data_IF_692289381733
#
_entry.id   IF_692289381733
#
_cell.length_a   1.000
_cell.length_b   1.000
_cell.length_c   1.000
_cell.angle_alpha   90.00
_cell.angle_beta   90.00
_cell.angle_gamma   90.00
#
_symmetry.space_group_name_H-M   'P 1'
#
loop_
_entity.id
_entity.type
_entity.pdbx_description
1 polymer ?
#
# COMPACT_ATOMS: atom_id res chain seq x y z
N UNK A 1 28.37 2.12 -9.31
CA UNK A 1 26.82 1.27 -8.74
C UNK A 1 25.94 2.40 -9.06
N UNK A 2 24.30 1.64 -9.50
CA UNK A 2 23.37 3.46 -9.33
C UNK A 2 23.32 3.86 -8.19
N UNK A 3 22.38 4.53 -7.97
CA UNK A 3 22.11 5.40 -6.69
C UNK A 3 21.72 4.90 -5.31
N UNK A 4 20.76 3.97 -5.88
CA UNK A 4 20.50 2.83 -4.67
C UNK A 4 21.74 1.83 -4.00
N UNK A 5 22.08 1.49 -4.99
CA UNK A 5 23.72 0.81 -4.23
C UNK A 5 24.83 1.65 -3.81
N UNK A 6 24.66 2.77 -3.81
CA UNK A 6 26.27 3.72 -3.97
C UNK A 6 26.49 3.21 -2.41
N UNK A 7 26.02 2.93 -0.86
CA UNK A 7 26.67 2.59 -0.24
C UNK A 7 27.50 1.22 -0.31
N UNK A 8 27.53 0.34 -1.42
CA UNK A 8 28.61 -0.64 -1.86
C UNK A 8 29.90 -0.13 -2.01
N UNK A 9 31.07 -0.28 -1.48
CA UNK A 9 32.42 0.11 -1.63
C UNK A 9 33.19 -1.34 -1.93
N UNK A 10 34.28 -1.07 -2.99
CA UNK A 10 35.06 -1.90 -3.34
C UNK A 10 36.16 -1.56 -4.16
N UNK A 11 36.66 -2.62 -4.68
CA UNK A 11 37.94 -2.15 -5.81
C UNK A 11 37.75 -3.27 -7.04
N UNK A 12 37.61 -2.99 -8.39
CA UNK A 12 37.66 -3.47 -9.40
C UNK A 12 38.95 -3.23 -9.90
N UNK A 13 39.32 -4.55 -10.15
CA UNK A 13 40.47 -4.69 -10.98
C UNK A 13 40.06 -5.51 -12.46
N UNK A 14 40.57 -4.69 -13.30
CA UNK A 14 40.60 -5.13 -14.72
C UNK A 14 41.35 -5.00 -15.70
N UNK A 15 42.12 -6.07 -16.69
CA UNK A 15 43.10 -6.20 -17.84
C UNK A 15 42.42 -5.68 -18.92
N UNK A 16 41.32 -5.55 -18.77
CA UNK A 16 40.77 -5.13 -20.27
C UNK A 16 40.28 -3.81 -20.60
N UNK A 17 40.23 -2.81 -19.16
CA UNK A 17 40.33 -1.91 -19.68
C UNK A 17 41.35 -0.95 -20.21
N UNK A 18 41.07 0.11 -21.35
CA UNK A 18 42.04 0.67 -21.73
C UNK A 18 42.58 1.56 -21.17
N UNK A 19 44.15 1.49 -21.20
CA UNK A 19 44.99 2.47 -19.80
C UNK A 19 44.82 4.17 -20.35
N UNK A 20 44.78 4.58 -22.15
CA UNK A 20 44.83 5.40 -22.03
C UNK A 20 43.29 6.22 -22.40
N UNK A 21 42.37 6.19 -21.61
CA UNK A 21 41.13 6.81 -21.74
C UNK A 21 40.82 7.73 -21.14
N UNK A 22 40.26 8.84 -21.50
CA UNK A 22 39.07 9.54 -20.75
C UNK A 22 38.26 9.14 -19.76
N UNK A 23 37.94 9.44 -18.77
CA UNK A 23 36.84 9.03 -17.44
C UNK A 23 35.60 9.16 -18.06
N UNK A 24 35.23 9.90 -19.30
CA UNK A 24 34.02 10.56 -20.19
C UNK A 24 33.95 9.36 -20.84
N UNK A 25 34.79 8.76 -21.83
CA UNK A 25 34.73 7.80 -22.68
C UNK A 25 34.59 6.24 -22.49
N UNK A 26 35.20 6.70 -21.09
CA UNK A 26 35.54 5.19 -20.43
C UNK A 26 34.07 4.57 -19.79
N UNK A 27 33.31 5.69 -19.00
CA UNK A 27 32.22 5.39 -18.65
C UNK A 27 30.93 4.77 -19.77
N UNK A 28 31.29 5.46 -21.30
CA UNK A 28 30.41 4.76 -22.50
C UNK A 28 30.71 3.56 -22.55
N UNK A 29 32.22 2.92 -22.44
CA UNK A 29 32.43 1.85 -22.58
C UNK A 29 31.21 0.61 -22.59
N UNK A 30 30.99 0.18 -23.44
CA UNK A 30 30.18 -1.28 -23.41
C UNK A 30 31.07 -2.32 -22.48
N UNK A 31 32.20 -1.86 -22.13
CA UNK A 31 32.82 -3.21 -21.33
C UNK A 31 32.35 -2.72 -19.91
N UNK A 32 32.33 -1.39 -19.46
CA UNK A 32 32.18 -0.82 -17.96
C UNK A 32 30.84 -1.15 -18.05
N UNK A 33 29.94 -0.69 -18.80
CA UNK A 33 28.37 -1.24 -18.43
C UNK A 33 27.94 -2.54 -18.55
N UNK A 34 28.89 -3.95 -19.08
CA UNK A 34 28.83 -5.18 -18.89
C UNK A 34 29.50 -5.61 -16.64
N UNK A 35 30.49 -4.59 -17.13
CA UNK A 35 31.26 -5.06 -15.62
C UNK A 35 29.36 -4.06 -14.56
N UNK A 36 29.38 -3.48 -14.53
CA UNK A 36 28.62 -2.03 -13.72
C UNK A 36 27.22 -3.72 -13.47
N UNK A 37 26.87 -3.90 -14.73
CA UNK A 37 25.78 -5.31 -14.42
C UNK A 37 25.79 -6.15 -13.89
N UNK A 38 27.31 -6.93 -14.03
CA UNK A 38 27.90 -7.81 -12.90
C UNK A 38 27.75 -7.66 -11.76
N UNK A 39 28.46 -6.49 -11.64
CA UNK A 39 28.82 -5.72 -9.87
C UNK A 39 27.27 -5.84 -9.23
N UNK A 40 26.12 -5.30 -10.24
CA UNK A 40 24.59 -5.30 -9.29
C UNK A 40 24.28 -6.41 -9.01
N UNK A 41 24.27 -7.63 -9.87
CA UNK A 41 23.98 -9.06 -9.71
C UNK A 41 24.57 -9.55 -8.50
N UNK A 42 25.73 -9.14 -8.36
CA UNK A 42 27.02 -9.72 -7.36
C UNK A 42 26.61 -9.39 -5.81
N UNK A 43 26.03 -7.99 -5.92
CA UNK A 43 25.43 -7.06 -4.84
C UNK A 43 24.55 -7.61 -4.41
N UNK A 44 23.21 -7.88 -5.38
CA UNK A 44 22.16 -8.90 -4.46
C UNK A 44 22.55 -10.57 -4.28
N UNK A 45 23.21 -11.12 -4.85
CA UNK A 45 23.44 -12.23 -4.30
C UNK A 45 24.39 -12.43 -3.40
N UNK A 46 24.94 -11.03 -3.18
CA UNK A 46 25.91 -11.16 -1.26
C UNK A 46 24.70 -10.72 -0.43
N UNK A 47 23.56 -9.93 -0.63
CA UNK A 47 23.08 -9.55 0.12
C UNK A 47 22.07 -10.21 0.42
N UNK A 48 20.97 -11.25 -0.34
CA UNK A 48 20.75 -12.45 -0.44
C UNK A 48 21.40 -13.19 0.56
N UNK A 49 22.80 -13.80 0.43
CA UNK A 49 23.12 -14.79 1.47
C UNK A 49 23.22 -14.19 2.73
N UNK A 50 23.41 -12.61 2.77
CA UNK A 50 22.98 -12.51 4.33
C UNK A 50 21.73 -12.39 4.53
N UNK A 51 20.41 -12.57 3.93
CA UNK A 51 19.20 -12.67 4.22
C UNK A 51 18.96 -14.10 4.84
N UNK A 52 19.67 -15.28 4.09
CA UNK A 52 19.60 -16.71 4.06
C UNK A 52 20.59 -17.14 4.87
N UNK A 53 21.06 -16.41 5.60
CA UNK A 53 22.32 -16.77 7.12
C UNK A 53 21.61 -17.11 8.31
N UNK A 54 21.89 -18.09 8.78
CA UNK A 54 21.36 -18.73 10.49
C UNK A 54 21.25 -17.40 11.20
N UNK A 55 22.40 -16.24 11.13
CA UNK A 55 22.37 -15.44 11.77
C UNK A 55 21.53 -13.97 11.26
N UNK A 56 20.24 -14.43 11.82
CA UNK A 56 19.28 -13.02 11.31
C UNK A 56 19.82 -11.39 11.57
N UNK A 57 20.69 -11.40 12.77
CA UNK A 57 21.02 -10.20 13.02
C UNK A 57 21.92 -9.57 12.20
N UNK A 58 22.29 -10.29 11.42
CA UNK A 58 23.19 -10.00 10.37
C UNK A 58 22.05 -8.94 9.30
N UNK A 59 21.17 -9.77 8.90
CA UNK A 59 20.45 -9.28 8.27
C UNK A 59 19.59 -7.80 8.37
N UNK A 60 19.22 -8.00 9.68
CA UNK A 60 18.63 -6.95 10.96
C UNK A 60 18.95 -5.60 10.93
N UNK A 61 20.64 -5.62 11.17
CA UNK A 61 21.52 -4.69 10.93
C UNK A 61 21.63 -4.02 9.63
N UNK A 62 21.65 -4.73 8.60
CA UNK A 62 21.87 -4.45 7.10
C UNK A 62 20.45 -3.48 6.61
N UNK A 63 19.52 -3.87 7.16
CA UNK A 63 17.97 -3.79 6.89
C UNK A 63 17.90 -2.13 7.34
N UNK A 64 18.13 -2.17 8.51
CA UNK A 64 18.30 -0.86 9.64
C UNK A 64 19.24 0.08 8.68
N UNK A 65 20.03 0.03 8.40
CA UNK A 65 21.24 0.66 7.51
C UNK A 65 20.86 1.27 6.12
N UNK A 66 20.08 0.02 5.48
CA UNK A 66 20.31 -0.48 3.84
C UNK A 66 19.44 -0.22 3.42
N UNK A 67 17.79 -1.15 4.25
CA UNK A 67 16.29 -0.67 3.46
C UNK A 67 15.66 -0.23 2.29
N UNK A 68 16.42 1.30 3.57
CA UNK A 68 15.50 2.69 2.36
C UNK A 68 15.97 2.50 1.21
N UNK A 69 17.63 2.04 0.72
CA UNK A 69 18.25 1.82 -0.53
C UNK A 69 17.50 0.98 -1.17
N UNK A 70 16.89 -0.17 -0.85
CA UNK A 70 16.37 -1.33 -1.79
C UNK A 70 15.23 -1.02 -2.21
N UNK A 71 14.08 -0.05 -1.18
CA UNK A 71 13.03 0.40 -1.46
C UNK A 71 13.26 1.32 -2.67
N UNK A 72 14.54 2.71 -2.22
CA UNK A 72 15.07 3.71 -3.72
C UNK A 72 15.06 2.20 -4.76
N UNK A 73 15.88 0.80 -4.97
CA UNK A 73 16.02 0.41 -5.84
C UNK A 73 14.55 -0.07 -6.83
N UNK A 74 13.48 -0.49 -5.38
CA UNK A 74 12.28 -0.72 -6.43
C UNK A 74 11.15 0.59 -6.93
N UNK A 75 11.91 1.54 -7.00
CA UNK A 75 11.25 3.30 -7.72
C UNK A 75 12.12 3.29 -9.17
N UNK A 76 13.46 2.97 -9.16
CA UNK A 76 14.56 3.34 -10.22
C UNK A 76 14.94 2.10 -10.74
N UNK A 77 14.60 0.87 -10.40
CA UNK A 77 15.40 -0.29 -11.58
C UNK A 77 14.01 -1.12 -11.88
N UNK A 78 13.04 -0.74 -12.36
CA UNK A 78 12.57 -2.33 -12.97
C UNK A 78 12.65 -3.46 -13.14
N UNK A 79 14.68 -3.14 -14.17
CA UNK A 79 14.76 -4.57 -14.90
C UNK A 79 15.31 -5.26 -13.58
N UNK A 80 15.50 -4.70 -12.54
CA UNK A 80 15.99 -5.55 -11.16
C UNK A 80 14.83 -5.83 -10.34
N UNK A 81 13.52 -5.94 -10.05
CA UNK A 81 12.57 -5.54 -9.12
C UNK A 81 12.49 -7.56 -8.72
N UNK A 82 12.93 -8.35 -9.89
CA UNK A 82 12.40 -9.69 -8.89
C UNK A 82 13.77 -10.23 -8.42
N UNK A 83 14.98 -9.57 -7.91
CA UNK A 83 15.93 -9.75 -7.10
C UNK A 83 15.85 -8.20 -6.14
N UNK A 84 14.98 -7.28 -6.38
CA UNK A 84 15.04 -6.44 -4.81
C UNK A 84 13.94 -6.69 -4.12
N UNK A 85 12.49 -7.17 -4.44
CA UNK A 85 11.44 -7.40 -3.98
C UNK A 85 11.47 -8.56 -2.51
N UNK A 86 12.40 -9.57 -2.75
CA UNK A 86 12.58 -10.69 -2.19
C UNK A 86 13.39 -10.12 -1.07
N UNK A 87 14.27 -8.96 -1.08
CA UNK A 87 14.76 -8.43 -0.29
C UNK A 87 13.88 -7.20 0.93
N UNK A 88 13.21 -7.05 0.90
CA UNK A 88 12.41 -6.19 1.01
C UNK A 88 11.61 -6.50 2.62
N UNK A 89 11.70 -5.85 3.51
CA UNK A 89 11.07 -6.55 4.87
C UNK A 89 10.09 -5.64 5.46
N UNK A 90 8.79 -6.08 6.13
CA UNK A 90 7.78 -5.59 6.42
C UNK A 90 7.51 -5.72 7.37
N UNK A 91 6.82 -5.15 8.71
CA UNK A 91 5.88 -5.21 9.28
C UNK A 91 4.28 -5.37 9.22
N UNK A 92 3.78 -6.39 9.88
CA UNK A 92 2.73 -7.09 9.32
C UNK A 92 1.12 -7.11 10.61
N UNK A 93 0.22 -7.71 10.15
CA UNK A 93 -1.02 -7.58 11.11
C UNK A 93 -0.89 -9.06 11.79
N UNK A 94 0.30 -9.67 11.38
CA UNK A 94 0.65 -10.92 11.84
C UNK A 94 1.75 -10.75 12.68
N UNK A 95 2.56 -10.02 11.89
CA UNK A 95 4.02 -10.25 12.85
C UNK A 95 4.42 -8.50 12.96
N UNK A 96 3.71 -7.55 14.38
CA UNK A 96 4.44 -6.34 14.51
C UNK A 96 5.32 -6.40 15.27
N UNK A 97 6.12 -6.71 15.56
CA UNK A 97 7.49 -6.39 16.26
C UNK A 97 8.74 -7.29 15.60
N UNK A 98 8.33 -8.12 14.56
CA UNK A 98 9.35 -8.45 13.65
C UNK A 98 9.49 -8.32 12.24
N UNK A 99 10.12 -7.89 11.51
CA UNK A 99 9.96 -7.38 9.83
C UNK A 99 9.78 -9.07 9.28
N UNK A 100 8.87 -9.31 8.32
CA UNK A 100 8.79 -10.36 7.68
C UNK A 100 9.39 -10.05 6.04
N UNK A 101 9.71 -11.20 5.01
CA UNK A 101 9.95 -10.81 3.97
C UNK A 101 8.69 -11.13 3.14
N UNK A 102 8.81 -10.81 1.57
CA UNK A 102 7.10 -11.10 0.89
C UNK A 102 7.58 -12.42 0.25
N UNK A 103 8.57 -13.25 0.97
CA UNK A 103 8.42 -14.74 0.74
C UNK A 103 7.39 -15.31 2.18
N UNK A 104 7.72 -14.94 3.21
CA UNK A 104 6.78 -15.51 4.17
C UNK A 104 5.36 -14.41 4.19
N UNK A 105 5.48 -13.74 3.81
CA UNK A 105 3.90 -13.35 3.91
C UNK A 105 3.54 -14.00 2.74
N UNK A 106 3.98 -14.66 1.72
CA UNK A 106 2.99 -15.73 0.31
C UNK A 106 2.98 -16.78 1.04
N UNK A 107 4.10 -17.66 1.97
CA UNK A 107 3.81 -18.61 2.70
C UNK A 107 2.73 -18.67 3.75
N UNK A 108 2.74 -17.41 3.98
CA UNK A 108 1.12 -17.21 5.32
C UNK A 108 -0.17 -16.77 4.45
N UNK A 109 -0.30 -17.00 3.65
CA UNK A 109 -1.61 -16.63 2.48
C UNK A 109 -2.04 -17.77 2.21
N UNK A 110 -3.59 -17.46 2.70
CA UNK A 110 -4.93 -18.49 2.63
C UNK A 110 -4.79 -18.92 1.60
N UNK A 111 -5.31 -20.00 1.17
CA UNK A 111 -5.41 -21.02 -0.32
C UNK A 111 -6.08 -20.03 -2.02
N UNK A 112 -7.31 -19.61 -0.84
CA UNK A 112 -8.22 -18.35 -1.81
C UNK A 112 -7.81 -17.13 -1.87
N UNK A 113 -6.10 -16.85 -1.31
CA UNK A 113 -6.03 -15.35 -1.74
C UNK A 113 -5.04 -15.09 -2.60
N UNK A 114 -5.93 -14.54 -3.05
CA UNK A 114 -4.86 -13.98 -4.49
C UNK A 114 -4.18 -12.59 -4.77
N UNK A 115 -3.98 -11.83 -3.77
CA UNK A 115 -3.39 -10.86 -3.67
C UNK A 115 -2.66 -10.54 -2.58
N UNK A 116 -1.94 -9.52 -2.53
CA UNK A 116 -0.78 -9.11 -1.05
C UNK A 116 -1.26 -7.77 -0.72
N UNK A 117 -2.39 -7.56 0.17
CA UNK A 117 -2.91 -6.78 1.25
C UNK A 117 -1.96 -5.70 1.66
N UNK A 118 -2.21 -4.31 1.41
CA UNK A 118 -1.34 -3.66 2.14
C UNK A 118 -1.98 -2.66 2.79
N UNK A 119 -1.47 -1.74 3.54
CA UNK A 119 -2.12 -0.58 4.38
C UNK A 119 -0.77 0.39 4.53
N UNK A 120 -0.87 1.74 3.84
CA UNK A 120 -0.21 3.07 4.03
C UNK A 120 -0.45 3.78 4.96
N UNK A 121 0.24 4.28 6.21
CA UNK A 121 0.57 4.76 7.42
C UNK A 121 1.26 5.66 7.54
N UNK A 122 1.43 6.47 8.82
CA UNK A 122 2.44 7.47 9.02
C UNK A 122 3.00 6.78 10.17
N UNK A 123 3.04 5.44 10.67
CA UNK A 123 3.35 4.85 11.98
C UNK A 123 2.37 3.60 12.26
N UNK A 124 3.70 2.53 12.92
CA UNK A 124 3.27 1.32 12.97
C UNK A 124 2.03 1.02 14.18
N UNK A 125 2.07 2.13 15.21
CA UNK A 125 0.93 2.33 16.03
C UNK A 125 -0.23 3.04 15.46
N UNK A 126 -0.56 3.97 13.87
CA UNK A 126 -1.78 4.13 13.31
C UNK A 126 -2.00 3.20 11.89
N UNK A 127 -1.60 1.97 12.21
CA UNK A 127 -1.47 1.03 11.30
C UNK A 127 -2.52 -0.22 12.07
N UNK A 128 -1.95 -0.68 13.16
CA UNK A 128 -2.42 -1.16 14.27
C UNK A 128 -4.03 -0.76 14.62
N UNK A 129 -4.66 0.60 14.68
CA UNK A 129 -5.39 0.70 15.23
C UNK A 129 -6.21 1.48 14.12
N UNK A 130 -5.91 1.06 12.76
CA UNK A 130 -6.77 1.45 11.51
C UNK A 130 -7.76 0.73 11.14
N UNK A 131 -9.30 1.12 11.24
CA UNK A 131 -10.32 0.58 10.66
C UNK A 131 -10.03 -0.59 9.70
N UNK A 132 -9.78 -0.10 8.66
CA UNK A 132 -9.40 -0.82 7.23
C UNK A 132 -8.96 -2.06 7.76
N UNK A 133 -8.67 -2.80 8.94
CA UNK A 133 -7.80 -4.07 8.97
C UNK A 133 -9.21 -4.90 9.47
N UNK A 134 -10.22 -4.32 10.16
CA UNK A 134 -10.85 -5.59 11.09
C UNK A 134 -11.82 -6.74 10.54
N UNK A 135 -11.87 -6.55 9.24
CA UNK A 135 -12.65 -8.01 8.68
C UNK A 135 -11.53 -8.58 8.11
N UNK A 136 -10.49 -8.12 7.64
CA UNK A 136 -9.16 -8.92 6.98
C UNK A 136 -8.71 -9.77 8.21
N UNK A 137 -8.18 -9.17 9.04
CA UNK A 137 -7.77 -10.12 10.29
C UNK A 137 -8.68 -10.65 11.28
N UNK A 138 -9.76 -10.44 11.16
CA UNK A 138 -11.05 -11.46 11.46
C UNK A 138 -11.16 -12.61 10.17
N UNK A 139 -11.03 -12.46 8.88
CA UNK A 139 -10.42 -13.72 7.98
C UNK A 139 -9.17 -14.22 8.00
N UNK A 140 -8.48 -14.07 9.12
CA UNK A 140 -7.13 -14.48 8.88
C UNK A 140 -6.21 -14.02 7.60
N UNK A 141 -6.16 -12.42 7.32
CA UNK A 141 -6.32 -12.24 5.79
C UNK A 141 -4.48 -11.31 6.66
N UNK A 142 -3.62 -11.78 6.30
CA UNK A 142 -2.05 -10.67 6.79
C UNK A 142 -2.65 -9.57 5.61
N UNK A 143 -1.81 -8.54 6.44
CA UNK A 143 -1.59 -7.19 5.95
C UNK A 143 -0.30 -6.68 5.88
N UNK A 144 0.23 -6.01 4.81
CA UNK A 144 1.91 -5.40 5.19
C UNK A 144 1.13 -4.07 5.76
N UNK A 145 2.49 -3.49 6.44
CA UNK A 145 2.63 -2.22 6.91
C UNK A 145 3.37 -1.75 6.36
N UNK A 146 3.01 -0.51 5.75
CA UNK A 146 3.87 0.70 4.81
C UNK A 146 3.96 1.88 5.84
N UNK A 147 5.41 2.01 6.53
CA UNK A 147 5.10 3.14 7.80
C UNK A 147 6.11 4.14 7.04
N UNK A 148 7.08 3.97 5.98
CA UNK A 148 8.13 4.58 5.76
C UNK A 148 7.12 5.39 4.61
N UNK A 149 7.61 6.66 4.29
CA UNK A 149 7.89 7.60 3.26
C UNK A 149 8.00 6.91 1.67
N UNK A 150 8.57 6.18 1.87
CA UNK A 150 9.02 5.57 0.35
C UNK A 150 8.18 4.51 -0.26
N UNK A 151 7.71 3.78 0.69
CA UNK A 151 7.30 2.35 0.84
C UNK A 151 5.96 2.26 -0.19
N UNK A 152 4.92 3.35 -0.03
CA UNK A 152 3.86 2.98 -1.37
C UNK A 152 4.15 3.37 -2.65
N UNK A 153 5.70 4.12 -2.83
CA UNK A 153 5.85 4.43 -3.93
C UNK A 153 6.31 3.12 -4.73
N UNK A 154 7.27 2.71 -3.50
CA UNK A 154 8.31 1.40 -3.90
C UNK A 154 7.04 0.14 -3.94
N UNK A 155 6.23 0.18 -3.27
CA UNK A 155 5.19 -1.65 -3.94
C UNK A 155 3.98 -0.88 -5.31
N UNK A 156 4.12 0.19 -4.99
CA UNK A 156 3.44 0.78 -6.61
C UNK A 156 4.29 0.49 -7.76
N UNK A 157 5.40 0.85 -7.60
CA UNK A 157 6.40 0.41 -8.79
C UNK A 157 6.31 -0.94 -9.08
N UNK A 158 6.39 -1.69 -7.61
CA UNK A 158 6.93 -3.64 -7.81
C UNK A 158 5.67 -4.04 -8.48
N UNK A 159 4.61 -3.75 -8.72
CA UNK A 159 3.01 -3.95 -9.29
C UNK A 159 2.70 -5.19 -8.78
N UNK A 160 3.66 -6.57 -8.82
CA UNK A 160 3.02 -7.72 -8.47
C UNK A 160 4.78 -8.98 -7.61
N UNK A 161 4.34 -9.34 -6.73
CA UNK A 161 5.16 -10.47 -6.43
C UNK A 161 4.67 -11.84 -6.40
N UNK A 162 5.47 -12.57 -7.03
CA UNK A 162 4.97 -13.88 -7.43
C UNK A 162 3.91 -14.07 -7.86
N UNK A 163 3.08 -13.43 -8.88
CA UNK A 163 2.53 -13.37 -9.34
C UNK A 163 1.27 -12.50 -8.82
N UNK A 164 1.10 -12.32 -7.36
CA UNK A 164 0.26 -11.55 -6.85
C UNK A 164 0.47 -10.04 -7.06
N UNK A 165 -0.84 -9.48 -6.98
CA UNK A 165 -1.00 -8.07 -6.91
C UNK A 165 -0.84 -7.47 -5.69
N UNK A 166 -0.42 -6.21 -5.58
CA UNK A 166 -0.33 -5.37 -4.02
C UNK A 166 -1.99 -4.64 -4.27
N UNK A 167 -2.46 -5.19 -3.39
CA UNK A 167 -3.76 -4.11 -3.14
C UNK A 167 -4.31 -3.20 -2.22
N UNK A 168 -4.15 -2.33 -1.79
CA UNK A 168 -4.12 -1.01 -1.05
C UNK A 168 -5.68 -1.20 -0.42
N UNK A 169 -5.36 -1.62 0.92
CA UNK A 169 -6.99 -2.07 1.76
C UNK A 169 -7.52 -0.73 2.28
N UNK A 170 -6.53 0.58 2.19
CA UNK A 170 -7.36 2.25 2.12
C UNK A 170 -7.95 2.44 1.09
N UNK A 171 -8.36 2.27 0.02
CA UNK A 171 -8.84 1.90 -1.27
C UNK A 171 -10.57 1.55 -1.77
N UNK A 172 -11.04 2.38 -2.50
CA UNK A 172 -12.29 1.49 -2.55
C UNK A 172 -12.05 0.40 -3.33
N UNK A 173 -13.45 -0.49 -4.23
CA UNK A 173 -13.42 -1.73 -4.39
C UNK A 173 -12.46 -2.90 -3.99
N UNK A 174 -12.19 -3.19 -2.35
CA UNK A 174 -11.55 -4.16 -2.05
C UNK A 174 -12.50 -5.23 -1.69
N UNK A 175 -12.11 -6.05 -2.62
CA UNK A 175 -12.68 -7.53 -2.63
C UNK A 175 -11.72 -8.58 -2.00
N UNK A 176 -12.48 -9.01 -0.93
CA UNK A 176 -12.40 -10.42 0.08
C UNK A 176 -12.41 -12.02 -0.30
N UNK A 177 -12.49 -12.02 -1.90
CA UNK A 177 -12.56 -13.56 -2.83
C UNK A 177 -13.88 -14.42 -1.82
N UNK A 178 -14.63 -14.08 -0.44
CA UNK A 178 -15.82 -15.39 -0.32
C UNK A 178 -16.54 -13.61 0.75
N UNK A 179 -17.67 -13.48 0.09
CA UNK A 179 -18.79 -12.80 -0.01
C UNK A 179 -20.13 -13.77 -0.51
N UNK A 180 -20.78 -13.86 0.27
CA UNK A 180 -22.47 -13.68 -0.27
C UNK A 180 -23.21 -13.02 -1.57
N UNK A 181 -22.77 -13.02 -2.30
CA UNK A 181 -23.54 -11.74 -3.20
C UNK A 181 -24.46 -11.84 -3.28
N UNK A 182 -25.81 -12.99 -2.64
CA UNK A 182 -27.10 -12.61 -2.31
C UNK A 182 -27.35 -11.46 -1.02
N UNK A 183 -26.15 -11.83 0.07
CA UNK A 183 -27.06 -11.00 0.98
C UNK A 183 -25.77 -9.73 1.01
N UNK A 184 -24.66 -9.73 0.13
CA UNK A 184 -24.56 -8.03 -0.07
C UNK A 184 -25.32 -7.84 -0.70
N UNK A 185 -25.98 -7.87 -1.83
CA UNK A 185 -27.10 -7.06 -2.38
C UNK A 185 -28.15 -6.52 -1.61
N UNK A 186 -28.80 -7.51 -1.03
CA UNK A 186 -30.04 -7.56 -0.40
C UNK A 186 -29.29 -6.03 0.81
N UNK A 187 -28.57 -6.17 1.95
CA UNK A 187 -27.81 -5.18 2.42
C UNK A 187 -27.69 -3.98 1.92
N UNK A 188 -26.96 -3.93 0.82
CA UNK A 188 -27.32 -2.68 -0.70
C UNK A 188 -28.50 -2.03 0.18
N UNK A 189 -29.74 -2.71 -0.36
CA UNK A 189 -30.77 -2.68 -0.89
C UNK A 189 -31.35 -1.78 0.62
N UNK A 190 -31.19 -2.92 1.41
CA UNK A 190 -31.62 -2.10 3.06
C UNK A 190 -31.15 -0.88 3.35
N UNK A 191 -30.07 -0.11 3.35
CA UNK A 191 -29.42 0.89 3.42
C UNK A 191 -29.04 1.66 2.36
N UNK A 192 -29.75 1.45 1.05
CA UNK A 192 -29.56 2.64 0.51
C UNK A 192 -30.28 3.79 0.60
N UNK A 193 -31.15 4.06 0.73
CA UNK A 193 -32.24 5.34 1.33
C UNK A 193 -30.88 5.97 2.65
N UNK A 194 -30.70 5.55 3.35
CA UNK A 194 -29.33 5.79 4.46
C UNK A 194 -28.60 6.56 3.46
N UNK A 195 -27.47 6.05 2.72
CA UNK A 195 -26.69 6.08 1.89
C UNK A 195 -27.09 7.38 1.06
N UNK A 196 -28.12 7.29 0.38
CA UNK A 196 -28.48 8.51 0.06
C UNK A 196 -28.45 9.62 0.24
N UNK A 197 -29.45 9.92 1.73
CA UNK A 197 -29.34 10.78 3.08
C UNK A 197 -28.49 11.23 3.22
N UNK A 198 -27.50 10.46 3.36
CA UNK A 198 -25.93 11.02 4.38
C UNK A 198 -25.35 11.80 3.16
N UNK A 199 -25.07 10.90 1.45
CA UNK A 199 -24.72 11.75 0.33
C UNK A 199 -24.99 12.61 0.19
N UNK A 200 -26.60 13.12 0.99
CA UNK A 200 -27.00 14.57 0.62
C UNK A 200 -26.57 15.90 1.65
N UNK A 201 -26.35 14.89 2.74
CA UNK A 201 -26.18 15.75 4.31
C UNK A 201 -24.62 16.62 4.17
N UNK A 202 -23.84 15.53 3.70
CA UNK A 202 -22.23 15.71 2.87
C UNK A 202 -22.17 16.29 1.66
N UNK A 203 -22.87 16.33 0.82
CA UNK A 203 -22.92 17.18 -0.24
C UNK A 203 -21.17 16.45 -0.87
N UNK A 204 -20.85 17.77 -1.42
CA UNK A 204 -19.41 17.65 -2.09
C UNK A 204 -17.93 17.12 -1.33
N UNK A 205 -18.11 17.41 -0.29
CA UNK A 205 -17.49 16.96 0.89
C UNK A 205 -16.94 15.37 0.69
N UNK A 206 -17.48 14.11 0.24
CA UNK A 206 -17.37 13.05 -0.29
C UNK A 206 -18.00 12.56 -2.07
N UNK A 207 -17.35 11.51 -2.43
CA UNK A 207 -17.60 11.09 -4.16
C UNK A 207 -18.93 10.69 -3.85
N UNK A 208 -19.23 9.81 -2.96
CA UNK A 208 -20.02 8.63 -2.67
C UNK A 208 -20.15 7.79 -1.22
N UNK A 209 -21.03 7.31 -0.56
CA UNK A 209 -21.30 7.06 0.43
C UNK A 209 -22.02 5.67 -0.38
N UNK A 210 -21.35 4.29 0.90
CA UNK A 210 -21.63 2.82 -0.07
C UNK A 210 -21.66 1.94 1.66
N UNK A 211 -22.36 0.92 1.25
CA UNK A 211 -22.29 -0.37 2.48
C UNK A 211 -20.20 -0.56 2.24
N UNK A 212 -19.78 -0.95 3.75
CA UNK A 212 -18.51 -1.42 3.45
C UNK A 212 -18.63 -2.96 4.15
N UNK A 213 -17.58 -3.08 2.79
CA UNK A 213 -17.23 -4.66 2.85
C UNK A 213 -16.08 -4.71 4.37
N UNK A 214 -15.04 -3.69 4.39
CA UNK A 214 -13.99 -4.32 5.59
C UNK A 214 -14.20 -3.93 6.74
N UNK A 215 -15.39 -3.20 7.40
CA UNK A 215 -15.75 -3.07 8.67
C UNK A 215 -16.30 -4.23 9.18
N UNK A 216 -16.05 -4.02 10.86
CA UNK A 216 -17.03 -5.21 11.69
C UNK A 216 -17.21 -4.55 12.97
N UNK A 217 -16.06 -3.64 14.08
CA UNK A 217 -16.54 -2.88 14.95
C UNK A 217 -16.58 -1.36 14.59
N UNK A 218 -15.72 -0.74 13.58
CA UNK A 218 -16.54 0.48 13.24
C UNK A 218 -17.70 1.23 12.54
N UNK A 219 -18.18 2.11 12.66
CA UNK A 219 -19.56 2.59 12.32
C UNK A 219 -19.68 3.30 10.58
N UNK A 220 -17.76 3.70 10.52
CA UNK A 220 -17.56 4.04 9.09
C UNK A 220 -16.41 4.23 8.96
N UNK A 221 -16.02 4.14 7.68
CA UNK A 221 -14.27 4.96 7.18
C UNK A 221 -14.73 6.10 6.01
N UNK A 222 -13.87 6.21 6.15
CA UNK A 222 -13.29 6.94 4.86
C UNK A 222 -11.97 6.17 3.97
N UNK A 223 -12.37 5.57 2.80
CA UNK A 223 -11.73 5.09 2.10
C UNK A 223 -11.35 6.19 0.41
N UNK A 224 -10.13 6.22 -0.07
CA UNK A 224 -9.60 7.19 -0.78
C UNK A 224 -10.23 6.47 -2.58
N UNK A 225 -10.25 6.81 -3.19
CA UNK A 225 -11.11 6.76 -4.75
C UNK A 225 -9.96 5.63 -5.19
N UNK A 226 -10.35 4.84 -6.06
CA UNK A 226 -9.68 3.64 -6.69
C UNK A 226 -8.33 4.35 -7.29
N UNK A 227 -8.38 5.04 -8.26
CA UNK A 227 -7.13 6.50 -8.89
C UNK A 227 -7.14 7.51 -7.66
N UNK A 228 -5.42 7.67 -8.49
CA UNK A 228 -4.76 8.54 -8.25
C UNK A 228 -4.33 8.55 -6.37
N UNK A 229 -3.88 9.66 -5.91
CA UNK A 229 -3.47 9.05 -4.08
C UNK A 229 -4.66 8.90 -3.16
N UNK A 230 -3.47 7.98 -2.50
CA UNK A 230 -3.73 7.51 -1.03
C UNK A 230 -4.30 8.52 -0.03
N UNK A 231 -4.94 8.79 0.87
CA UNK A 231 -4.76 9.97 2.14
C UNK A 231 -3.26 10.01 2.19
N UNK A 232 -2.53 8.83 2.36
CA UNK A 232 -0.94 8.89 2.87
C UNK A 232 -0.15 9.42 2.08
N UNK A 233 -0.08 9.29 0.74
CA UNK A 233 0.37 10.09 -0.58
C UNK A 233 0.13 11.33 -0.48
N UNK A 234 -1.32 11.62 0.09
CA UNK A 234 -1.73 13.15 -0.33
C UNK A 234 -1.08 13.60 0.81
N UNK A 235 -0.77 13.68 2.33
CA UNK A 235 -0.46 13.49 3.30
C UNK A 235 1.09 14.03 3.04
N UNK A 236 2.08 12.93 2.29
CA UNK A 236 3.61 13.16 2.20
C UNK A 236 3.59 14.27 0.68
N UNK A 237 2.88 13.89 0.24
CA UNK A 237 3.04 14.82 -1.05
C UNK A 237 2.49 16.67 -0.24
N UNK A 238 1.84 16.83 0.75
CA UNK A 238 1.66 18.42 1.08
C UNK A 238 2.73 18.57 2.04
N UNK A 239 3.43 17.54 2.29
CA UNK A 239 4.50 17.70 3.25
C UNK A 239 5.63 18.10 3.04
N UNK A 240 5.54 17.86 1.34
CA UNK A 240 7.02 18.07 0.19
C UNK A 240 6.92 19.26 -0.29
N UNK A 241 5.54 19.58 -0.59
CA UNK A 241 5.15 20.80 -1.54
C UNK A 241 5.65 21.75 -1.28
N UNK A 242 7.37 22.69 -1.27
CA UNK A 242 7.34 23.72 -1.43
C UNK A 242 6.86 24.66 -2.29
N UNK A 243 5.30 24.75 -2.65
CA UNK A 243 4.82 25.41 -3.90
C UNK A 243 3.54 25.31 -4.53
N UNK A 244 2.77 25.68 -5.27
CA UNK A 244 1.74 25.73 -6.04
C UNK A 244 0.95 24.41 -6.07
N UNK A 245 0.31 23.23 -5.77
CA UNK A 245 0.38 22.28 -5.21
C UNK A 245 -1.74 21.83 -6.54
N UNK A 246 -1.94 23.18 -7.14
CA UNK A 246 -3.15 23.38 -7.96
C UNK A 246 -3.28 22.23 -8.92
N UNK A 247 -2.20 22.02 -9.75
CA UNK A 247 -2.00 21.32 -10.64
C UNK A 247 -1.91 19.61 -10.36
N UNK A 248 -1.73 19.94 -9.15
CA UNK A 248 -2.06 18.04 -8.57
C UNK A 248 -3.32 18.07 -7.87
N UNK A 249 -4.57 19.40 -7.82
CA UNK A 249 -5.53 19.07 -7.16
C UNK A 249 -6.38 17.44 -7.75
N UNK A 250 -6.43 17.40 -9.32
CA UNK A 250 -7.01 16.28 -9.67
C UNK A 250 -6.65 15.10 -9.22
N UNK A 251 -5.49 14.35 -8.57
CA UNK A 251 -4.90 13.71 -8.24
C UNK A 251 -5.33 13.35 -6.77
N UNK A 252 -5.87 14.19 -6.17
CA UNK A 252 -6.59 14.62 -4.87
C UNK A 252 -8.63 14.27 -5.15
N UNK A 253 -8.46 12.23 -5.88
CA UNK A 253 -9.41 11.98 -5.77
C UNK A 253 -10.32 12.17 -4.26
N UNK A 254 -11.53 12.48 -4.80
CA UNK A 254 -12.93 12.66 -4.05
C UNK A 254 -12.56 11.20 -2.63
N UNK A 255 -13.22 11.92 -1.32
CA UNK A 255 -12.96 10.55 -0.76
C UNK A 255 -14.04 10.00 -0.51
N UNK A 256 -14.76 8.33 -0.60
CA UNK A 256 -15.77 7.72 -0.17
C UNK A 256 -15.76 7.24 1.21
N UNK A 257 -17.46 7.75 1.61
CA UNK A 257 -18.00 7.43 2.85
C UNK A 257 -18.18 5.63 2.95
N UNK A 258 -17.62 4.85 3.52
CA UNK A 258 -18.19 3.65 3.79
C UNK A 258 -18.87 3.35 4.96
N UNK A 259 -20.31 2.41 5.29
CA UNK A 259 -20.82 2.51 6.42
C UNK A 259 -20.64 1.20 6.88
N UNK A 260 -20.86 0.68 7.85
CA UNK A 260 -20.96 -0.31 7.99
C UNK A 260 -22.57 -0.80 9.06
N UNK A 261 -23.00 -1.54 8.06
CA UNK A 261 -24.29 -2.03 8.35
C UNK A 261 -24.76 -2.96 9.79
N UNK A 262 -23.67 -3.32 10.35
CA UNK A 262 -23.77 -4.22 11.63
C UNK A 262 -23.40 -3.27 12.95
N UNK A 263 -22.93 -2.03 12.44
CA UNK A 263 -22.90 -1.67 13.88
C UNK A 263 -24.34 -0.83 14.25
N UNK A 264 -24.35 -0.63 15.37
CA UNK A 264 -25.95 -0.71 16.49
C UNK A 264 -26.40 0.84 16.06
N UNK A 265 -25.35 2.18 15.81
CA UNK A 265 -25.30 3.55 15.66
C UNK A 265 -25.65 3.14 13.95
N UNK A 266 -25.39 2.75 13.17
CA UNK A 266 -25.96 2.66 11.63
C UNK A 266 -27.27 2.14 11.53
N UNK A 267 -27.38 0.90 12.23
CA UNK A 267 -28.74 0.23 12.22
C UNK A 267 -30.03 1.09 13.02
N UNK A 268 -29.66 1.94 13.94
CA UNK A 268 -30.47 2.64 14.42
C UNK A 268 -30.80 4.30 13.78
N UNK A 269 -29.70 4.51 12.53
CA UNK A 269 -29.90 5.81 11.80
C UNK A 269 -30.31 5.03 10.40
N UNK A 270 -30.90 3.81 10.19
CA UNK A 270 -31.58 3.37 8.71
C UNK A 270 -33.01 3.51 9.21
N UNK A 271 -33.35 3.12 10.38
CA UNK A 271 -34.29 3.38 11.10
C UNK A 271 -35.65 4.82 10.60
N UNK A 272 -34.68 5.98 11.32
CA UNK A 272 -34.82 7.28 11.70
C UNK A 272 -34.96 8.31 10.07
N UNK A 273 -34.45 7.88 9.34
CA UNK A 273 -34.61 8.26 7.85
C UNK A 273 -36.12 8.47 7.29
N UNK A 274 -37.17 7.64 8.03
CA UNK A 274 -38.55 7.11 7.25
C UNK A 274 -39.26 7.77 8.01
N UNK A 275 -38.94 8.12 9.45
CA UNK A 275 -39.21 9.16 10.36
C UNK A 275 -39.40 10.69 10.07
N UNK A 276 -38.44 11.28 9.44
CA UNK A 276 -38.01 12.20 8.61
C UNK A 276 -38.75 12.26 7.37
N UNK A 277 -38.63 11.37 6.53
CA UNK A 277 -39.51 11.65 5.12
C UNK A 277 -41.22 12.05 5.61
N UNK A 278 -41.30 11.17 6.76
CA UNK A 278 -43.12 11.36 7.65
C UNK A 278 -43.02 12.59 7.66
N UNK A 279 -42.02 13.25 8.50
CA UNK A 279 -42.21 15.04 8.79
C UNK A 279 -42.46 15.98 7.72
N UNK A 280 -41.03 15.24 6.65
CA UNK A 280 -40.95 16.33 5.46
C UNK A 280 -42.46 16.28 4.35
N UNK A 281 -42.86 15.32 3.97
CA UNK A 281 -44.15 15.34 3.73
C UNK A 281 -45.31 15.58 4.81
N UNK A 282 -45.20 15.59 5.90
CA UNK A 282 -46.62 16.35 6.55
C UNK A 282 -46.17 17.75 6.90
N UNK A 283 -44.85 18.29 6.43
CA UNK A 283 -44.61 19.79 6.80
C UNK A 283 -44.65 20.49 5.36
N UNK A 284 -44.58 19.45 4.29
CA UNK A 284 -44.68 20.35 2.83
C UNK A 284 -46.50 20.06 2.90
N UNK A 285 -47.44 19.96 3.43
CA UNK A 285 -49.02 19.43 3.28
C UNK A 285 -49.57 21.07 4.05
N UNK A 286 -48.80 21.28 5.26
CA UNK A 286 -49.49 22.37 6.01
C UNK A 286 -49.10 23.88 5.42
#
# INVERSE_FOLDING_TARGET
FPRYLSFVKGVVDSDDLPLNVSREILQESRIVRIMRKRLVRKTFDMIQDISQSENKEDYKKFWENFGRFLKLGCVEDSGNHKRLAPLLRFYTSKSEEELISLDEYVENMGEKQNAIYYLATDSLKSAKSAPFLEKLVQKDIEVLYLIEPIDEVAIQNLQTFNEKKFVDISKEDLELGDEDEVKERETKQEFNLLCDWIKQQLGDKVAKVQVSKRLSSSPCVLVSGKFGWSANMERLMKAQALGDTSSLEFMRGRRILEINPDHPIVKDLNVRPLHLTLYIIFSSWM
#
